data_IF_523946831205
#
_entry.id   IF_523946831205
#
_cell.length_a   1.000
_cell.length_b   1.000
_cell.length_c   1.000
_cell.angle_alpha   90.00
_cell.angle_beta   90.00
_cell.angle_gamma   90.00
#
_symmetry.space_group_name_H-M   'P 1'
#
loop_
_entity.id
_entity.type
_entity.pdbx_description
1 polymer ?
#
# COMPACT_ATOMS: atom_id res chain seq x y z
N UNK A 1 -5.83 -32.79 2.98
CA UNK A 1 -5.07 -32.34 1.93
C UNK A 1 -5.48 -33.11 1.11
N UNK A 2 -5.53 -32.42 0.02
CA UNK A 2 -6.50 -33.05 -1.55
C UNK A 2 -5.36 -33.53 -2.55
N UNK A 3 -4.27 -32.56 -2.72
CA UNK A 3 -3.11 -32.43 -3.73
C UNK A 3 -2.05 -33.23 -2.47
N UNK A 4 -1.88 -34.83 -3.69
CA UNK A 4 -1.40 -35.99 -3.12
C UNK A 4 0.20 -35.16 -3.54
N UNK A 5 0.72 -34.73 -4.40
CA UNK A 5 1.71 -34.08 -4.45
C UNK A 5 2.61 -33.57 -3.94
N UNK A 6 1.74 -32.18 -3.16
CA UNK A 6 2.35 -31.60 -1.69
C UNK A 6 2.02 -32.40 -1.02
N UNK A 7 1.55 -33.64 -0.05
CA UNK A 7 1.68 -34.08 0.55
C UNK A 7 2.56 -35.18 0.84
N UNK A 8 3.15 -34.91 -0.36
CA UNK A 8 4.30 -36.43 -1.10
C UNK A 8 5.69 -35.22 -0.22
N UNK A 9 5.51 -33.91 -1.38
CA UNK A 9 6.69 -32.64 -1.25
C UNK A 9 6.77 -32.56 0.46
N UNK A 10 6.00 -32.27 0.94
CA UNK A 10 6.00 -31.59 2.54
C UNK A 10 6.63 -32.94 3.66
N UNK A 11 6.64 -34.51 3.29
CA UNK A 11 7.00 -35.52 4.08
C UNK A 11 8.67 -35.45 3.58
N UNK A 12 8.72 -35.11 2.40
CA UNK A 12 10.83 -35.42 1.46
C UNK A 12 11.74 -34.09 2.08
N UNK A 13 10.49 -32.64 2.04
CA UNK A 13 11.57 -31.62 2.66
C UNK A 13 11.13 -31.33 3.92
N UNK A 14 11.06 -32.70 5.00
CA UNK A 14 10.15 -32.05 6.52
C UNK A 14 11.16 -31.39 7.28
N UNK A 15 12.25 -31.93 7.46
CA UNK A 15 13.53 -31.11 8.09
C UNK A 15 13.96 -29.79 8.09
N UNK A 16 13.73 -29.61 6.75
CA UNK A 16 14.25 -28.00 5.85
C UNK A 16 12.88 -27.25 6.32
N UNK A 17 11.59 -27.66 5.70
CA UNK A 17 10.42 -27.17 6.23
C UNK A 17 9.71 -26.57 7.74
N UNK A 18 10.03 -27.79 8.49
CA UNK A 18 10.51 -27.53 9.91
C UNK A 18 11.24 -26.39 10.27
N UNK A 19 12.51 -26.78 9.99
CA UNK A 19 13.59 -25.93 10.51
C UNK A 19 12.84 -24.24 10.45
N UNK A 20 12.48 -24.15 9.18
CA UNK A 20 12.10 -22.68 8.71
C UNK A 20 10.55 -22.62 9.79
N UNK A 21 10.20 -23.36 9.78
CA UNK A 21 8.87 -23.15 10.29
C UNK A 21 9.12 -22.69 12.31
N UNK A 22 10.25 -23.48 12.62
CA UNK A 22 10.85 -23.05 14.58
C UNK A 22 11.41 -21.83 14.01
N UNK A 23 12.14 -21.44 12.80
CA UNK A 23 12.31 -19.48 13.06
C UNK A 23 11.15 -18.93 12.94
N UNK A 24 10.30 -19.32 12.25
CA UNK A 24 9.45 -18.31 12.31
C UNK A 24 8.28 -18.30 13.78
N UNK A 25 8.15 -19.16 13.98
CA UNK A 25 7.11 -19.11 14.88
C UNK A 25 7.22 -18.33 15.51
N UNK A 26 6.59 -17.20 16.41
CA UNK A 26 6.97 -16.12 17.61
C UNK A 26 5.43 -15.95 18.24
N UNK A 27 5.18 -15.28 19.37
CA UNK A 27 4.03 -15.07 19.67
C UNK A 27 3.37 -16.19 20.08
N UNK A 28 2.12 -16.20 20.06
CA UNK A 28 0.79 -17.46 20.54
C UNK A 28 1.03 -18.94 19.74
N UNK A 29 1.54 -19.75 20.08
CA UNK A 29 2.30 -21.32 19.27
C UNK A 29 0.80 -21.92 18.79
N UNK A 30 0.04 -21.66 19.05
CA UNK A 30 -0.47 -22.70 19.14
C UNK A 30 -1.96 -21.83 18.36
N UNK A 31 -2.28 -20.53 18.09
CA UNK A 31 -2.64 -19.63 16.94
C UNK A 31 -1.70 -19.72 15.95
N UNK A 32 -0.58 -19.45 16.03
CA UNK A 32 0.30 -19.82 14.85
C UNK A 32 0.44 -21.03 14.28
N UNK A 33 0.46 -22.07 14.68
CA UNK A 33 -0.17 -23.26 13.93
C UNK A 33 -1.10 -23.75 13.45
N UNK A 34 -2.38 -23.02 14.07
CA UNK A 34 -3.87 -22.82 13.79
C UNK A 34 -3.86 -22.42 12.45
N UNK A 35 -3.80 -20.91 12.38
CA UNK A 35 -3.29 -19.97 10.97
C UNK A 35 -2.70 -20.92 10.20
N UNK A 36 -1.06 -21.26 10.09
CA UNK A 36 -0.46 -21.81 9.48
C UNK A 36 -1.30 -22.85 8.64
N UNK A 37 -1.73 -24.32 9.31
CA UNK A 37 -1.99 -25.41 9.32
C UNK A 37 -2.99 -25.07 7.95
N UNK A 38 -4.22 -23.75 8.57
CA UNK A 38 -5.40 -23.42 7.50
C UNK A 38 -4.87 -22.93 6.36
N UNK A 39 -3.67 -22.17 6.19
CA UNK A 39 -3.20 -21.88 5.18
C UNK A 39 -2.63 -22.83 3.88
N UNK A 40 -2.31 -23.74 4.94
CA UNK A 40 -1.63 -25.30 3.83
C UNK A 40 -2.48 -25.90 3.37
N UNK A 41 -3.59 -25.95 4.14
CA UNK A 41 -4.65 -26.44 3.57
C UNK A 41 -5.83 -26.11 2.84
N UNK A 42 -6.01 -24.50 3.46
CA UNK A 42 -7.69 -23.61 2.37
C UNK A 42 -6.73 -23.03 1.24
N UNK A 43 -5.48 -22.93 1.14
CA UNK A 43 -4.89 -22.07 0.04
C UNK A 43 -3.88 -22.42 -0.89
N UNK A 44 -2.56 -22.88 0.13
CA UNK A 44 -1.72 -23.44 -0.84
C UNK A 44 -1.40 -24.93 -1.57
N UNK A 45 -2.48 -26.02 -0.52
CA UNK A 45 -3.30 -27.26 -1.14
C UNK A 45 -4.28 -27.23 -2.95
N UNK A 46 -5.25 -26.07 -2.34
CA UNK A 46 -6.07 -25.82 -3.90
C UNK A 46 -4.77 -25.08 -5.12
N UNK A 47 -3.61 -24.14 -4.31
CA UNK A 47 -3.56 -23.77 -5.54
C UNK A 47 -2.12 -24.96 -6.10
N UNK A 48 -1.61 -25.75 -5.48
CA UNK A 48 -0.70 -26.64 -6.33
C UNK A 48 -1.30 -27.77 -6.95
N UNK A 49 -2.93 -27.52 -6.39
CA UNK A 49 -3.65 -28.83 -7.12
C UNK A 49 -4.21 -28.30 -8.52
N UNK A 50 -4.15 -26.63 -8.89
CA UNK A 50 -4.48 -25.76 -9.77
C UNK A 50 -3.84 -26.21 -10.67
N UNK A 51 -2.48 -26.16 -10.65
CA UNK A 51 -1.10 -26.06 -10.85
C UNK A 51 -0.56 -27.73 -11.90
N UNK A 52 -1.61 -28.28 -11.25
CA UNK A 52 -1.27 -29.98 -11.15
C UNK A 52 -0.27 -30.24 -12.36
N UNK A 53 -0.62 -29.45 -13.97
CA UNK A 53 0.12 -29.87 -15.27
C UNK A 53 1.45 -29.50 -15.11
N UNK A 54 1.66 -28.52 -14.03
CA UNK A 54 3.46 -28.34 -14.05
C UNK A 54 4.49 -28.96 -13.58
N UNK A 55 5.93 -28.67 -14.28
CA UNK A 55 6.56 -29.89 -14.19
C UNK A 55 7.45 -29.97 -12.90
N UNK A 56 7.38 -31.04 -11.86
CA UNK A 56 7.78 -31.19 -10.59
C UNK A 56 8.53 -30.04 -10.30
N UNK A 57 9.81 -29.65 -11.00
CA UNK A 57 10.75 -28.53 -10.45
C UNK A 57 10.35 -27.19 -10.29
N UNK A 58 9.29 -26.82 -10.91
CA UNK A 58 8.65 -25.75 -11.00
C UNK A 58 7.54 -25.87 -10.00
N UNK A 59 7.10 -26.96 -9.79
CA UNK A 59 6.10 -26.82 -8.83
C UNK A 59 6.58 -26.85 -6.98
N UNK A 60 8.05 -27.63 -7.31
CA UNK A 60 8.43 -27.49 -6.05
C UNK A 60 9.46 -26.42 -5.48
N UNK A 61 9.74 -25.04 -6.30
CA UNK A 61 9.83 -24.44 -6.22
C UNK A 61 8.70 -23.12 -6.08
N UNK A 62 7.92 -23.06 -6.36
CA UNK A 62 6.89 -22.29 -6.24
C UNK A 62 6.23 -22.68 -4.63
N UNK A 63 6.19 -24.33 -4.46
CA UNK A 63 5.77 -24.85 -2.97
C UNK A 63 6.29 -24.46 -1.96
N UNK A 64 8.03 -24.35 -2.33
CA UNK A 64 8.98 -23.62 -1.08
C UNK A 64 8.87 -22.06 -0.77
N UNK A 65 8.37 -21.51 -2.52
CA UNK A 65 8.36 -20.02 -2.17
C UNK A 65 7.18 -19.75 -1.03
N UNK A 66 6.15 -20.56 -1.52
CA UNK A 66 5.00 -20.33 -0.95
C UNK A 66 4.54 -20.78 0.65
N UNK A 67 5.28 -21.77 0.91
CA UNK A 67 5.54 -22.05 2.43
C UNK A 67 6.26 -20.99 3.04
N UNK A 68 7.47 -20.35 2.80
CA UNK A 68 8.06 -19.32 3.63
C UNK A 68 6.96 -17.94 3.29
N UNK A 69 6.42 -17.55 2.61
CA UNK A 69 5.59 -16.95 2.13
C UNK A 69 4.53 -16.63 3.10
N UNK A 70 3.82 -18.08 3.64
CA UNK A 70 2.55 -18.42 4.07
C UNK A 70 3.19 -18.30 5.68
N UNK A 71 4.31 -18.72 6.48
CA UNK A 71 5.22 -18.73 7.50
C UNK A 71 4.98 -16.92 7.54
N UNK A 72 5.46 -16.04 6.84
CA UNK A 72 5.16 -14.25 6.75
C UNK A 72 3.88 -13.98 6.78
N UNK A 73 2.74 -14.57 6.31
CA UNK A 73 1.69 -13.82 6.23
C UNK A 73 1.40 -14.36 7.71
N UNK A 74 1.25 -15.33 8.37
CA UNK A 74 1.00 -15.84 10.09
C UNK A 74 1.71 -14.19 10.51
N UNK A 75 2.80 -14.08 10.67
CA UNK A 75 3.71 -13.41 11.49
C UNK A 75 3.37 -11.64 11.12
N UNK A 76 2.14 -11.50 10.00
CA UNK A 76 1.77 -10.02 9.70
C UNK A 76 0.13 -10.13 9.40
N UNK A 77 -0.19 -11.20 10.28
CA UNK A 77 -1.31 -11.10 10.79
C UNK A 77 -3.31 -11.58 9.62
N UNK A 78 -2.22 -11.59 8.21
CA UNK A 78 -2.63 -11.88 7.48
C UNK A 78 -4.05 -13.06 6.62
N UNK A 79 -3.42 -14.19 8.15
CA UNK A 79 -4.41 -15.53 7.94
C UNK A 79 -5.01 -15.27 9.23
N UNK A 80 -5.33 -14.28 9.86
CA UNK A 80 -6.30 -13.98 11.13
C UNK A 80 -7.88 -13.46 10.43
N UNK A 81 -9.03 -13.90 11.18
CA UNK A 81 -9.99 -13.91 10.83
C UNK A 81 -10.76 -12.65 9.69
N UNK A 82 -10.19 -11.52 9.91
CA UNK A 82 -10.61 -10.20 8.96
C UNK A 82 -9.92 -10.50 7.64
N UNK A 83 -8.42 -10.94 7.97
CA UNK A 83 -7.78 -10.73 6.59
C UNK A 83 -7.76 -12.03 5.29
N UNK A 84 -8.08 -13.58 6.38
CA UNK A 84 -8.42 -14.82 5.83
C UNK A 84 -9.50 -15.03 4.46
N UNK A 85 -10.43 -14.28 4.19
CA UNK A 85 -10.94 -14.68 3.70
C UNK A 85 -9.86 -14.45 1.80
N UNK A 86 -9.81 -12.57 2.05
CA UNK A 86 -8.79 -12.35 0.86
C UNK A 86 -7.67 -13.06 0.44
N UNK A 87 -7.17 -13.18 1.77
CA UNK A 87 -5.56 -14.15 1.61
C UNK A 87 -6.15 -15.97 0.77
N UNK A 88 -6.86 -16.58 1.08
CA UNK A 88 -7.73 -18.11 0.67
C UNK A 88 -8.16 -17.45 -1.06
N UNK A 89 -8.96 -16.18 -0.94
CA UNK A 89 -8.93 -16.06 -2.43
C UNK A 89 -7.64 -15.66 -3.75
N UNK A 90 -7.14 -14.91 -2.70
CA UNK A 90 -6.04 -14.70 -3.91
C UNK A 90 -5.19 -15.78 -3.84
N UNK A 91 -4.85 -17.10 -3.28
CA UNK A 91 -4.50 -18.28 -3.44
C UNK A 91 -4.89 -19.23 -4.32
N UNK A 92 -6.68 -18.95 -4.30
CA UNK A 92 -6.94 -20.28 -4.47
C UNK A 92 -8.05 -19.39 -6.19
N UNK A 93 -8.07 -18.45 -6.34
CA UNK A 93 -8.77 -17.83 -7.65
C UNK A 93 -7.45 -16.73 -8.41
N UNK A 94 -7.27 -15.63 -8.16
CA UNK A 94 -6.18 -14.83 -8.54
C UNK A 94 -4.90 -15.68 -9.06
N UNK A 95 -3.90 -16.45 -8.14
CA UNK A 95 -3.03 -17.05 -7.98
C UNK A 95 -3.08 -17.63 -9.04
N UNK A 96 -3.87 -18.85 -9.03
CA UNK A 96 -3.58 -20.11 -9.96
C UNK A 96 -4.03 -19.56 -11.90
N UNK A 97 -4.80 -18.80 -11.98
CA UNK A 97 -5.16 -18.13 -12.94
C UNK A 97 -4.07 -17.12 -13.70
N UNK A 98 -3.25 -16.25 -12.65
CA UNK A 98 -2.09 -15.49 -13.34
C UNK A 98 -0.83 -16.23 -13.80
N UNK A 99 -0.93 -17.08 -12.86
CA UNK A 99 0.60 -17.70 -12.19
C UNK A 99 0.95 -19.13 -13.68
N UNK A 100 -0.67 -19.49 -14.14
CA UNK A 100 -0.42 -20.80 -14.75
C UNK A 100 0.30 -20.76 -16.09
N UNK A 101 0.36 -19.66 -16.75
CA UNK A 101 1.38 -19.59 -18.05
C UNK A 101 2.87 -19.61 -18.23
N UNK A 102 2.95 -18.94 -16.57
CA UNK A 102 4.62 -18.46 -16.13
C UNK A 102 5.15 -19.82 -14.95
N UNK A 103 5.29 -20.90 -15.19
CA UNK A 103 5.98 -21.86 -14.51
C UNK A 103 7.63 -21.74 -13.61
N UNK A 104 8.08 -21.01 -14.70
CA UNK A 104 9.16 -20.76 -14.35
C UNK A 104 9.43 -19.33 -13.68
N UNK A 105 8.62 -18.06 -13.58
CA UNK A 105 8.72 -16.87 -12.95
C UNK A 105 7.90 -16.86 -11.81
N UNK A 106 7.00 -18.10 -11.56
CA UNK A 106 5.62 -18.20 -10.66
C UNK A 106 6.38 -17.39 -9.09
N UNK A 107 7.84 -18.20 -8.55
CA UNK A 107 7.88 -17.86 -7.21
C UNK A 107 8.69 -16.78 -7.35
N UNK A 108 9.04 -16.21 -8.25
CA UNK A 108 9.55 -14.09 -8.19
C UNK A 108 8.22 -13.74 -8.43
N UNK A 109 7.53 -13.97 -9.18
CA UNK A 109 6.00 -13.21 -9.18
C UNK A 109 5.04 -12.82 -8.09
N UNK A 110 4.97 -14.24 -7.15
CA UNK A 110 4.45 -14.40 -6.08
C UNK A 110 5.28 -13.58 -4.62
N UNK A 111 6.67 -13.37 -5.06
CA UNK A 111 7.09 -12.79 -3.63
C UNK A 111 6.97 -11.35 -4.02
N UNK A 112 6.61 -10.88 -5.62
CA UNK A 112 6.61 -9.25 -6.35
C UNK A 112 5.36 -9.11 -5.85
N UNK A 113 4.52 -9.69 -5.93
CA UNK A 113 2.54 -9.52 -5.77
C UNK A 113 2.67 -9.09 -3.89
N UNK A 114 3.01 -9.92 -3.59
CA UNK A 114 2.89 -9.86 -1.94
C UNK A 114 3.85 -9.22 -1.24
N UNK A 115 4.99 -8.43 -1.72
CA UNK A 115 5.71 -7.56 -1.03
C UNK A 115 5.11 -6.35 -1.61
N UNK A 116 4.72 -5.97 -2.74
CA UNK A 116 3.51 -5.21 -2.64
C UNK A 116 2.37 -4.52 -1.99
N UNK A 117 1.70 -6.00 -1.48
CA UNK A 117 0.52 -5.96 -0.76
C UNK A 117 1.16 -5.92 0.46
N UNK A 118 2.12 -5.88 1.01
CA UNK A 118 2.42 -6.11 2.73
C UNK A 118 2.46 -4.27 2.82
N UNK A 119 2.52 -3.49 1.91
CA UNK A 119 2.39 -1.88 2.31
C UNK A 119 1.45 -1.14 2.69
N UNK A 120 0.56 -2.27 2.11
CA UNK A 120 -1.04 -1.75 2.10
C UNK A 120 -1.74 -2.40 3.49
N UNK A 121 -2.10 -1.77 4.27
CA UNK A 121 -2.62 -1.74 5.81
C UNK A 121 -4.15 -2.74 5.61
N UNK A 122 -4.92 -2.26 5.11
CA UNK A 122 -6.39 -2.27 4.92
C UNK A 122 -6.57 -3.77 4.34
N UNK A 123 -7.55 -4.56 4.28
CA UNK A 123 -7.96 -5.57 3.52
C UNK A 123 -8.37 -4.86 2.03
N UNK A 124 -9.47 -3.79 2.65
CA UNK A 124 -10.36 -3.01 1.62
C UNK A 124 -9.07 -2.38 0.83
N UNK A 125 -7.77 -1.83 0.61
CA UNK A 125 -6.90 -1.41 -0.40
C UNK A 125 -6.28 -2.57 -1.06
N UNK A 126 -5.91 -3.44 -0.28
CA UNK A 126 -5.41 -5.09 -1.06
C UNK A 126 -6.82 -5.37 -1.95
N UNK A 127 -7.57 -5.65 -1.45
CA UNK A 127 -8.89 -5.93 -2.72
C UNK A 127 -8.85 -5.09 -3.40
N UNK A 128 -9.15 -3.61 -3.76
CA UNK A 128 -8.74 -2.61 -4.79
C UNK A 128 -7.65 -2.92 -6.01
N UNK A 129 -6.46 -3.39 -4.85
CA UNK A 129 -5.57 -3.60 -5.94
C UNK A 129 -5.76 -4.95 -6.62
N UNK A 130 -6.04 -6.23 -6.12
CA UNK A 130 -6.27 -7.34 -6.54
C UNK A 130 -7.24 -7.71 -7.66
N UNK A 131 -8.55 -6.63 -7.29
CA UNK A 131 -9.39 -6.81 -8.19
C UNK A 131 -8.93 -5.91 -9.47
N UNK A 132 -8.09 -5.01 -10.07
CA UNK A 132 -7.37 -4.40 -10.60
C UNK A 132 -6.66 -5.38 -11.36
N UNK A 133 -5.91 -5.63 -10.60
CA UNK A 133 -4.23 -6.71 -11.22
C UNK A 133 -5.21 -8.09 -11.90
N UNK A 134 -6.38 -8.78 -11.37
CA UNK A 134 -7.10 -9.65 -12.38
C UNK A 134 -7.40 -8.91 -13.47
N UNK A 135 -8.02 -7.72 -14.08
CA UNK A 135 -8.43 -6.90 -14.71
C UNK A 135 -7.45 -6.76 -15.69
N UNK A 136 -6.38 -6.16 -15.38
CA UNK A 136 -4.68 -6.29 -16.19
C UNK A 136 -4.26 -7.48 -16.67
N UNK A 137 -4.51 -8.44 -15.53
CA UNK A 137 -3.82 -9.90 -15.68
C UNK A 137 -2.45 -9.78 -16.60
N UNK A 138 -0.65 -8.70 -16.42
CA UNK A 138 -0.22 -8.26 -16.42
C UNK A 138 1.08 -9.89 -16.73
N UNK A 139 1.73 -9.30 -17.61
CA UNK A 139 2.82 -10.33 -18.20
C UNK A 139 4.13 -10.21 -16.96
N UNK A 140 4.94 -11.42 -17.24
CA UNK A 140 5.86 -11.34 -15.94
C UNK A 140 6.88 -10.00 -16.33
N UNK A 141 7.19 -9.58 -17.39
CA UNK A 141 8.08 -8.40 -17.79
C UNK A 141 7.24 -7.10 -17.12
N UNK A 142 5.66 -7.14 -17.45
CA UNK A 142 4.88 -5.82 -17.37
C UNK A 142 5.05 -5.97 -15.94
N UNK A 143 4.86 -6.76 -14.77
CA UNK A 143 4.74 -7.00 -13.71
C UNK A 143 5.06 -5.70 -12.29
N UNK A 144 6.59 -5.35 -12.34
CA UNK A 144 7.23 -4.17 -12.05
C UNK A 144 6.23 -3.04 -11.72
N UNK A 145 6.41 -2.69 -13.11
CA UNK A 145 5.49 -1.59 -13.66
C UNK A 145 3.95 -1.03 -12.98
N UNK A 146 2.49 -2.39 -13.27
CA UNK A 146 1.88 -2.62 -13.05
C UNK A 146 1.78 -2.58 -11.37
N UNK A 147 2.59 -2.91 -10.78
CA UNK A 147 2.87 -3.17 -9.46
C UNK A 147 2.81 -1.80 -8.66
N UNK A 148 3.74 -1.23 -9.67
CA UNK A 148 4.22 -0.09 -8.86
C UNK A 148 2.56 1.63 -8.98
N UNK A 149 2.22 1.32 -10.24
CA UNK A 149 0.72 2.11 -10.93
C UNK A 149 -0.09 1.15 -9.67
N UNK A 150 -0.36 0.12 -9.87
CA UNK A 150 -2.12 -0.57 -8.57
C UNK A 150 -1.94 -0.43 -7.52
N UNK A 151 -0.53 -0.40 -6.72
CA UNK A 151 0.02 0.18 -5.63
C UNK A 151 0.07 1.06 -5.06
N UNK A 152 0.36 2.39 -6.05
CA UNK A 152 -0.30 4.20 -6.00
C UNK A 152 -1.62 4.15 -5.73
N UNK A 153 -2.66 3.83 -6.78
CA UNK A 153 -3.47 3.88 -6.90
C UNK A 153 -4.37 2.94 -5.88
N UNK A 154 -3.95 2.03 -4.94
CA UNK A 154 -4.36 1.32 -3.47
C UNK A 154 -3.91 2.47 -2.37
N UNK A 155 -3.45 3.42 -2.72
CA UNK A 155 -3.56 4.54 -1.92
C UNK A 155 -1.50 4.59 -1.29
N UNK A 156 -0.96 3.99 -1.73
CA UNK A 156 0.31 3.82 -1.79
C UNK A 156 1.15 5.02 -2.58
N UNK A 157 0.90 6.92 -1.83
CA UNK A 157 1.03 7.57 -2.32
C UNK A 157 3.06 8.40 -2.80
N UNK A 158 3.69 6.93 -2.10
CA UNK A 158 4.55 6.96 -2.10
C UNK A 158 5.15 6.82 -3.16
N UNK A 159 4.66 6.26 -3.86
CA UNK A 159 4.77 5.22 -4.90
C UNK A 159 4.55 6.36 -6.56
N UNK A 160 3.92 7.10 -5.93
CA UNK A 160 3.25 8.05 -6.99
C UNK A 160 4.29 8.73 -8.47
N UNK A 161 5.42 9.07 -7.86
CA UNK A 161 6.70 9.64 -9.33
C UNK A 161 6.95 8.46 -9.91
N UNK A 162 7.75 6.67 -9.29
CA UNK A 162 7.64 5.95 -9.96
C UNK A 162 6.25 5.62 -10.51
N UNK A 163 5.21 5.47 -10.15
CA UNK A 163 4.25 4.96 -11.24
C UNK A 163 4.03 6.08 -12.21
N UNK A 164 4.09 6.77 -12.49
CA UNK A 164 3.84 8.05 -13.42
C UNK A 164 4.79 7.60 -14.23
N UNK A 165 6.51 7.62 -13.74
CA UNK A 165 7.24 7.18 -14.90
C UNK A 165 7.22 5.92 -15.40
N UNK A 166 6.47 4.34 -14.71
CA UNK A 166 5.91 3.30 -15.01
C UNK A 166 4.80 3.37 -16.24
N UNK A 167 3.83 4.45 -16.27
CA UNK A 167 3.14 4.44 -16.74
C UNK A 167 3.14 5.21 -18.23
N UNK A 168 4.82 6.45 -18.32
CA UNK A 168 5.09 6.63 -19.92
C UNK A 168 5.99 5.93 -20.08
N UNK A 169 6.38 3.95 -19.69
CA UNK A 169 6.39 3.16 -20.00
C UNK A 169 5.17 2.06 -20.70
N UNK A 170 4.46 2.65 -20.12
CA UNK A 170 3.41 1.65 -20.55
C UNK A 170 1.93 1.98 -20.74
N UNK A 171 2.12 3.22 -22.37
CA UNK A 171 0.63 3.73 -22.34
C UNK A 171 -0.56 3.45 -22.62
N UNK A 172 -0.61 1.77 -22.62
CA UNK A 172 -1.81 1.04 -22.69
C UNK A 172 -2.27 1.06 -21.22
N UNK A 173 -1.55 0.99 -20.48
CA UNK A 173 -1.83 0.31 -18.83
C UNK A 173 -2.98 1.96 -18.64
N UNK A 174 -2.17 3.26 -18.77
CA UNK A 174 -3.26 4.36 -18.57
C UNK A 174 -4.18 4.28 -19.00
N UNK A 175 -4.56 3.85 -20.60
CA UNK A 175 -5.60 3.89 -21.25
C UNK A 175 -6.81 2.86 -20.32
N UNK A 176 -6.23 1.78 -20.26
CA UNK A 176 -7.20 1.04 -19.79
C UNK A 176 -7.67 1.12 -18.30
N UNK A 177 -7.19 1.79 -17.10
CA UNK A 177 -7.10 2.39 -15.87
C UNK A 177 -7.63 3.82 -16.24
N UNK A 178 -8.11 3.86 -17.24
CA UNK A 178 -8.99 5.21 -17.72
C UNK A 178 -8.15 6.52 -16.99
N UNK A 179 -6.95 6.69 -16.60
CA UNK A 179 -5.60 7.53 -15.96
C UNK A 179 -5.99 8.99 -16.84
N UNK A 180 -6.17 8.96 -17.76
CA UNK A 180 -6.07 10.27 -18.86
C UNK A 180 -4.56 10.41 -19.10
N UNK A 181 -4.37 11.68 -20.06
CA UNK A 181 -3.26 11.94 -20.50
C UNK A 181 -2.06 12.73 -19.64
N UNK A 182 -0.44 12.17 -19.67
CA UNK A 182 0.07 12.33 -19.07
C UNK A 182 0.45 13.67 -18.26
N UNK A 183 -0.27 15.07 -18.84
CA UNK A 183 -0.31 16.49 -18.53
C UNK A 183 -1.14 16.49 -16.86
N UNK A 184 -2.01 15.40 -17.08
CA UNK A 184 -2.87 15.45 -15.95
C UNK A 184 -2.50 14.52 -14.50
N UNK A 185 -2.02 13.61 -15.31
CA UNK A 185 -0.69 12.55 -14.10
C UNK A 185 0.20 13.92 -13.55
N UNK A 186 0.47 14.55 -13.63
CA UNK A 186 1.36 15.96 -13.60
C UNK A 186 0.60 16.53 -12.17
N UNK A 187 -0.48 16.20 -12.21
CA UNK A 187 -1.57 17.08 -11.05
C UNK A 187 -1.65 15.76 -10.03
N UNK A 188 -1.30 15.96 -8.13
CA UNK A 188 -1.53 14.92 -7.44
C UNK A 188 -2.65 14.49 -7.20
N UNK A 189 -3.81 15.46 -7.08
CA UNK A 189 -5.01 15.51 -7.21
C UNK A 189 -5.98 14.69 -8.27
N UNK A 190 -5.23 14.42 -9.50
CA UNK A 190 -6.24 13.87 -10.37
C UNK A 190 -6.48 12.24 -10.20
N UNK A 191 -7.77 11.66 -10.36
CA UNK A 191 -7.93 10.30 -10.56
C UNK A 191 -8.30 9.72 -11.67
N UNK A 192 -8.30 10.36 -12.31
CA UNK A 192 -8.43 9.78 -14.13
C UNK A 192 -9.76 10.56 -14.52
N UNK A 193 -10.09 9.82 -15.75
CA UNK A 193 -11.29 10.83 -16.38
C UNK A 193 -12.31 10.35 -15.82
N UNK A 194 -12.88 9.46 -15.48
CA UNK A 194 -14.09 8.46 -14.89
C UNK A 194 -14.60 9.57 -13.72
N UNK A 195 -13.32 9.47 -12.64
CA UNK A 195 -13.69 10.12 -11.09
C UNK A 195 -13.33 11.92 -11.53
N UNK A 196 -12.08 12.16 -12.15
CA UNK A 196 -11.80 13.24 -12.26
C UNK A 196 -10.96 14.22 -11.18
N UNK A 197 -11.49 14.81 -10.14
CA UNK A 197 -10.62 16.00 -9.44
C UNK A 197 -10.87 15.73 -8.15
N UNK A 198 -9.72 15.25 -7.37
CA UNK A 198 -10.54 14.97 -5.99
C UNK A 198 -10.19 16.32 -5.16
N UNK A 199 -11.37 16.77 -4.39
CA UNK A 199 -11.64 18.35 -4.57
C UNK A 199 -11.87 18.18 -2.80
N UNK A 200 -12.05 16.80 -1.95
CA UNK A 200 -12.41 16.94 -0.40
C UNK A 200 -10.61 17.22 0.30
N UNK A 201 -10.94 17.87 1.24
CA UNK A 201 -9.99 18.21 2.09
C UNK A 201 -9.23 16.37 2.68
N UNK A 202 -8.19 16.58 3.13
CA UNK A 202 -7.50 15.12 4.08
C UNK A 202 -7.22 16.13 5.44
N UNK A 203 -7.66 15.06 6.02
CA UNK A 203 -7.17 15.36 7.51
C UNK A 203 -6.11 14.29 8.02
N UNK A 204 -4.48 14.41 8.75
CA UNK A 204 -4.27 13.35 8.59
C UNK A 204 -3.69 13.80 10.18
N UNK A 205 -3.31 13.18 11.17
CA UNK A 205 -3.57 12.38 12.57
C UNK A 205 -4.79 12.58 13.28
N UNK A 206 -4.63 12.89 14.61
CA UNK A 206 -5.87 13.10 15.15
C UNK A 206 -4.94 12.74 16.64
N UNK A 207 -5.71 13.24 17.75
CA UNK A 207 -5.54 13.08 19.22
C UNK A 207 -6.68 12.18 19.44
N UNK A 208 -6.83 11.02 20.14
CA UNK A 208 -7.91 10.56 20.55
C UNK A 208 -7.41 10.44 22.06
N UNK A 209 -7.13 11.51 22.65
CA UNK A 209 -6.77 11.73 24.27
C UNK A 209 -6.08 10.56 25.13
N UNK A 210 -5.87 9.19 24.28
CA UNK A 210 -4.71 8.14 24.96
C UNK A 210 -4.14 8.02 23.59
N UNK A 211 -4.02 8.56 22.48
CA UNK A 211 -3.01 8.61 21.59
C UNK A 211 -3.28 9.36 20.43
N UNK A 212 -2.07 9.13 19.62
CA UNK A 212 -2.25 9.84 17.88
C UNK A 212 -1.26 9.36 17.22
N UNK A 213 -1.27 9.68 16.18
CA UNK A 213 -0.70 9.76 15.20
C UNK A 213 1.22 10.62 15.54
N UNK A 214 0.98 11.83 15.95
CA UNK A 214 1.74 12.93 16.32
C UNK A 214 1.81 12.67 18.03
N UNK A 215 3.01 12.63 18.50
CA UNK A 215 3.77 12.96 19.79
C UNK A 215 3.60 14.42 20.70
N UNK A 216 3.26 15.45 19.53
CA UNK A 216 2.91 17.05 19.95
C UNK A 216 2.39 17.39 19.40
N UNK A 217 2.11 18.87 19.24
CA UNK A 217 1.15 19.48 18.12
C UNK A 217 2.20 19.92 16.61
N UNK A 218 1.88 19.44 15.77
CA UNK A 218 2.40 19.02 14.61
C UNK A 218 2.83 20.84 14.11
N UNK A 219 4.63 20.76 13.65
CA UNK A 219 4.78 21.91 12.72
C UNK A 219 5.20 21.44 11.86
N UNK A 220 5.02 22.62 10.60
CA UNK A 220 5.15 22.30 9.13
C UNK A 220 6.73 22.81 8.84
N UNK A 221 7.46 22.08 8.08
CA UNK A 221 9.14 22.24 8.01
C UNK A 221 8.57 22.19 6.17
N UNK A 222 10.06 23.14 5.75
CA UNK A 222 9.91 22.76 4.15
C UNK A 222 11.74 22.34 3.78
N UNK A 223 11.84 21.19 3.55
CA UNK A 223 13.70 20.77 2.90
C UNK A 223 13.19 20.74 1.37
N UNK A 224 13.95 21.61 0.90
CA UNK A 224 14.00 21.68 -0.96
C UNK A 224 12.47 21.34 -1.27
N UNK A 225 12.22 20.45 -1.95
CA UNK A 225 10.45 20.27 -2.87
C UNK A 225 10.15 19.52 -1.44
N UNK A 226 10.51 19.01 -0.35
CA UNK A 226 9.65 18.33 0.57
C UNK A 226 9.12 18.89 1.74
N UNK A 227 7.57 18.51 2.11
CA UNK A 227 7.24 19.15 3.77
C UNK A 227 7.30 18.17 4.51
N UNK A 228 8.06 18.11 5.43
CA UNK A 228 8.19 17.60 6.80
C UNK A 228 7.32 17.86 8.09
N UNK A 229 7.03 17.38 8.83
CA UNK A 229 6.25 17.10 10.20
C UNK A 229 7.20 16.90 11.18
N UNK A 230 6.63 18.06 12.03
CA UNK A 230 7.93 17.68 12.99
C UNK A 230 6.80 17.47 14.51
N UNK A 231 6.57 16.57 14.99
CA UNK A 231 6.01 16.57 16.36
C UNK A 231 6.83 15.71 17.47
N UNK A 232 7.33 17.14 18.35
CA UNK A 232 8.21 16.34 19.28
C UNK A 232 9.60 16.83 18.84
N UNK A 233 10.25 15.52 18.88
CA UNK A 233 11.25 14.44 18.28
C UNK A 233 11.09 13.98 17.31
N UNK A 234 9.99 13.16 16.80
CA UNK A 234 9.53 12.66 15.66
C UNK A 234 9.06 13.47 14.33
N UNK A 235 10.07 13.06 13.57
CA UNK A 235 9.63 14.15 12.21
C UNK A 235 9.50 12.90 10.90
N UNK A 236 8.79 13.21 10.09
CA UNK A 236 7.88 12.78 8.96
C UNK A 236 8.05 12.85 7.51
N UNK A 237 8.31 12.85 6.62
CA UNK A 237 7.93 13.06 5.36
C UNK A 237 6.70 13.01 4.60
N UNK A 238 6.15 14.20 4.39
CA UNK A 238 4.02 13.81 3.94
C UNK A 238 4.25 13.34 2.82
N UNK A 239 3.93 12.40 2.28
CA UNK A 239 3.15 12.14 1.31
C UNK A 239 1.67 12.16 0.59
N UNK A 240 0.90 12.79 -0.11
CA UNK A 240 -0.25 13.07 -0.43
C UNK A 240 -0.50 13.15 -1.42
N UNK A 241 -1.58 12.32 -2.01
CA UNK A 241 -1.94 12.54 -3.64
C UNK A 241 -3.68 12.49 -3.98
N UNK A 242 -4.29 12.38 -4.61
CA UNK A 242 -5.61 11.66 -4.83
C UNK A 242 -6.23 10.50 -4.32
N UNK A 243 -5.07 9.58 -3.90
CA UNK A 243 -4.92 7.97 -3.68
C UNK A 243 -4.93 7.37 -2.41
N UNK A 244 -3.95 8.25 -1.56
CA UNK A 244 -3.88 8.41 -0.21
C UNK A 244 -3.08 9.07 0.22
N UNK A 245 -2.53 9.14 1.65
CA UNK A 245 -1.72 9.98 2.09
C UNK A 245 -1.01 8.84 3.47
N UNK A 246 0.21 9.15 3.76
CA UNK A 246 1.18 8.72 4.74
C UNK A 246 2.32 9.79 4.86
N UNK A 247 2.51 8.95 6.03
CA UNK A 247 3.85 9.63 7.15
C UNK A 247 5.25 9.11 6.83
N UNK A 248 6.42 9.26 6.23
CA UNK A 248 6.99 8.00 6.28
C UNK A 248 8.63 9.06 7.04
N UNK A 249 9.15 8.38 8.20
CA UNK A 249 9.82 8.41 9.49
C UNK A 249 10.75 9.62 8.82
N UNK A 250 11.45 10.56 8.87
CA UNK A 250 12.50 11.60 7.88
C UNK A 250 13.81 12.03 9.06
N UNK A 251 14.70 12.61 8.98
CA UNK A 251 15.74 13.33 9.31
C UNK A 251 15.47 14.72 8.77
N UNK A 252 15.35 16.01 10.10
CA UNK A 252 14.85 17.05 9.67
C UNK A 252 16.19 17.96 9.42
N UNK A 253 17.19 17.06 8.52
CA UNK A 253 18.11 17.91 8.29
C UNK A 253 18.48 19.05 7.33
N UNK A 254 18.54 20.14 7.45
CA UNK A 254 18.29 21.44 6.43
C UNK A 254 16.85 21.56 6.49
N UNK A 255 15.87 21.04 7.14
CA UNK A 255 14.38 22.19 7.34
C UNK A 255 14.32 23.05 7.81
N UNK A 256 13.88 23.95 7.21
CA UNK A 256 13.50 25.28 7.94
C UNK A 256 11.77 25.41 8.32
N UNK A 257 11.42 25.66 9.21
CA UNK A 257 9.93 26.56 10.00
C UNK A 257 9.32 26.97 9.01
N UNK A 258 8.45 26.21 8.38
CA UNK A 258 7.35 27.51 7.82
C UNK A 258 6.82 28.43 8.70
N UNK A 259 6.60 29.81 8.52
CA UNK A 259 6.39 30.76 8.77
C UNK A 259 5.02 30.60 9.27
N UNK A 260 4.65 31.17 10.87
CA UNK A 260 3.51 31.34 11.26
C UNK A 260 2.68 32.17 10.27
N UNK A 261 1.82 32.35 10.02
CA UNK A 261 0.88 33.50 8.83
C UNK A 261 -0.43 33.70 10.02
N UNK A 262 -0.26 35.53 9.31
CA UNK A 262 -1.46 36.06 10.12
C UNK A 262 -2.70 35.23 9.41
N UNK A 263 -3.74 34.81 9.85
CA UNK A 263 -5.58 34.37 9.49
C UNK A 263 -5.93 34.56 8.55
N UNK A 264 -5.43 35.96 8.12
CA UNK A 264 -6.00 36.66 6.57
C UNK A 264 -5.82 36.01 5.09
N UNK A 265 -4.53 34.98 5.17
CA UNK A 265 -4.00 34.38 4.29
C UNK A 265 -4.69 33.45 4.05
N UNK A 266 -5.65 32.04 4.60
CA UNK A 266 -6.18 30.96 4.99
C UNK A 266 -6.59 31.05 3.57
N UNK A 267 -6.71 29.44 2.47
CA UNK A 267 -7.52 29.38 1.17
C UNK A 267 -9.23 28.98 1.64
N UNK A 268 -9.77 30.21 0.78
CA UNK A 268 -10.86 30.06 0.65
C UNK A 268 -12.14 28.92 0.85
N UNK A 269 -11.11 27.92 0.83
CA UNK A 269 -11.64 26.01 0.80
C UNK A 269 -12.07 25.59 2.57
N UNK A 270 -11.03 26.80 3.36
CA UNK A 270 -11.46 26.41 4.82
C UNK A 270 -13.05 26.99 5.44
N UNK A 271 -13.96 26.16 5.53
CA UNK A 271 -15.12 25.89 5.86
C UNK A 271 -14.84 27.28 7.29
N UNK A 272 -16.27 28.10 7.19
CA UNK A 272 -16.18 29.08 8.39
C UNK A 272 -16.48 28.25 9.87
N UNK A 273 -17.09 27.39 9.46
CA UNK A 273 -16.76 25.64 11.01
C UNK A 273 -15.74 25.52 10.70
N UNK A 274 -14.82 25.42 10.70
CA UNK A 274 -12.78 25.49 10.73
C UNK A 274 -12.33 26.00 11.42
N UNK A 275 -12.41 27.49 11.02
CA UNK A 275 -12.06 29.14 11.68
C UNK A 275 -12.98 28.91 12.76
N UNK A 276 -13.45 28.61 13.62
CA UNK A 276 -14.52 28.56 14.75
C UNK A 276 -13.83 27.92 15.82
N UNK A 277 -13.08 26.89 16.15
CA UNK A 277 -13.26 25.89 16.56
C UNK A 277 -11.23 25.18 16.81
N UNK A 278 -10.96 25.10 15.32
CA UNK A 278 -9.08 25.20 15.23
C UNK A 278 -8.91 26.24 14.69
N UNK A 279 -7.77 26.79 15.38
CA UNK A 279 -6.92 28.31 14.53
C UNK A 279 -5.72 27.85 14.10
N UNK A 280 -5.89 28.26 12.25
CA UNK A 280 -5.06 27.84 11.69
C UNK A 280 -3.47 28.51 12.23
N UNK A 281 -2.51 27.30 12.39
CA UNK A 281 -1.33 28.06 12.61
C UNK A 281 -0.04 28.17 11.73
N UNK A 282 0.39 27.22 10.89
CA UNK A 282 0.60 27.34 9.35
C UNK A 282 0.41 27.09 8.16
N UNK A 283 0.79 27.66 7.29
CA UNK A 283 -0.42 27.66 6.05
C UNK A 283 1.05 27.63 4.45
N UNK A 284 1.47 26.07 4.54
CA UNK A 284 2.29 26.31 3.50
C UNK A 284 1.44 25.89 2.24
N UNK A 285 1.12 26.87 1.42
CA UNK A 285 0.76 27.17 0.35
C UNK A 285 2.17 26.42 -0.79
N UNK A 286 1.51 25.19 -1.33
CA UNK A 286 2.11 24.52 -2.65
C UNK A 286 1.64 24.65 -3.95
N UNK A 287 1.82 24.50 -4.83
CA UNK A 287 1.63 24.13 -6.21
C UNK A 287 0.29 23.86 -6.58
N UNK A 288 0.13 22.46 -5.80
CA UNK A 288 -1.50 22.07 -5.90
C UNK A 288 -1.86 21.74 -4.85
N UNK A 289 -1.33 21.82 -3.54
CA UNK A 289 -2.42 21.92 -2.54
C UNK A 289 -1.82 22.96 -1.48
N UNK A 290 -2.73 23.20 -0.18
CA UNK A 290 -2.30 23.56 0.91
C UNK A 290 -2.06 23.26 1.66
N UNK A 291 -1.29 22.91 3.10
CA UNK A 291 -1.21 22.03 3.80
C UNK A 291 -1.03 23.25 5.23
N UNK A 292 -2.05 22.49 6.08
CA UNK A 292 -2.17 23.93 7.43
C UNK A 292 -2.13 22.74 8.69
N UNK A 293 -1.38 23.33 9.26
CA UNK A 293 -1.32 22.94 10.70
C UNK A 293 -1.92 24.33 11.72
N UNK A 294 -2.37 23.62 13.15
CA UNK A 294 -3.33 23.93 13.83
C UNK A 294 -2.81 24.75 15.10
N UNK A 295 -3.15 25.50 15.93
CA UNK A 295 -2.72 26.33 17.21
C UNK A 295 -3.36 25.13 18.63
N UNK A 296 -4.41 24.02 18.34
CA UNK A 296 -5.17 23.90 19.38
C UNK A 296 -5.59 22.45 18.94
N UNK A 297 -4.87 21.99 17.77
CA UNK A 297 -5.34 20.36 17.22
C UNK A 297 -4.11 19.38 16.67
N UNK A 298 -3.80 18.06 17.10
CA UNK A 298 -2.71 17.02 16.66
C UNK A 298 -3.48 17.00 15.20
N UNK A 299 -3.67 17.80 14.63
CA UNK A 299 -3.66 16.98 12.97
C UNK A 299 -2.99 18.36 12.17
N UNK A 300 -2.92 17.56 10.58
CA UNK A 300 -2.76 18.53 9.80
C UNK A 300 -4.15 18.25 8.98
N UNK A 301 -4.40 19.36 7.76
CA UNK A 301 -5.22 19.13 6.86
C UNK A 301 -4.41 19.70 5.51
N UNK A 302 -4.54 18.57 4.35
CA UNK A 302 -4.30 19.14 3.27
C UNK A 302 -6.03 19.34 2.40
N UNK A 303 -5.35 20.36 1.73
CA UNK A 303 -6.97 21.48 0.91
C UNK A 303 -6.03 21.01 -0.64
N UNK A 304 -7.21 20.03 -1.71
CA UNK A 304 -6.26 20.28 -2.44
C UNK A 304 -6.98 21.36 -3.57
N UNK A 305 -5.74 22.09 -4.52
CA UNK A 305 -6.39 23.08 -5.69
C UNK A 305 -6.09 22.45 -6.70
N UNK A 306 -7.77 22.37 -7.55
CA UNK A 306 -7.96 21.73 -8.34
C UNK A 306 -8.71 22.61 -9.76
N UNK A 307 -8.86 22.51 -10.77
CA UNK A 307 -9.11 23.35 -11.86
C UNK A 307 -8.63 24.46 -12.45
N UNK A 308 -7.44 24.68 -12.56
CA UNK A 308 -6.55 25.21 -13.02
C UNK A 308 -6.64 26.86 -12.17
N UNK A 309 -6.44 26.74 -10.93
CA UNK A 309 -6.06 27.47 -10.23
C UNK A 309 -4.26 27.29 -9.56
N UNK A 310 -3.27 28.20 -9.88
CA UNK A 310 -2.00 28.29 -9.62
C UNK A 310 -2.17 28.29 -7.90
#
# INVERSE_FOLDING_TARGET
MRSDWLAQYLVQQADALNHAYRLARQGDQAEFARCFSGFVLDALDPLLLALEPWPAANKAALAQTAYQVGLTLVRRGWLAAEQRALTVELFTTVLPSWLAPYPADAPRLLVQLLNTLSHLPSAAQRGILLEQWQRCNPSPDATPDHLLVLGWMAGLPEFRSAAVTALSRQPALAEHLHLGEPEQLAHPWWQGTTAGWRTAPLELGASTWLGGEFSALPVLLVAADQTLIQAGNDCWQLHADAWGHKLLAHTPEHADPVSIQDLQQLPPGLSENWRSFDLARQCLERRYDWVVSFHNSFRIMIIPKVGGQP
#
